data_IF_379415571820
#
_entry.id   IF_379415571820
#
_cell.length_a   1.000
_cell.length_b   1.000
_cell.length_c   1.000
_cell.angle_alpha   90.00
_cell.angle_beta   90.00
_cell.angle_gamma   90.00
#
_symmetry.space_group_name_H-M   'P 1'
#
loop_
_entity.id
_entity.type
_entity.pdbx_description
1 polymer ?
#
# COMPACT_ATOMS: atom_id res chain seq x y z
N UNK A 1 -22.20 20.51 14.74
CA UNK A 1 -20.95 21.30 14.12
C UNK A 1 -19.94 20.68 14.97
N UNK A 2 -19.24 21.02 15.80
CA UNK A 2 -18.15 20.98 16.52
C UNK A 2 -17.85 18.87 16.85
N UNK A 3 -18.83 18.22 16.51
CA UNK A 3 -18.51 16.74 17.44
C UNK A 3 -18.74 16.04 15.59
N UNK A 4 -19.15 16.48 14.60
CA UNK A 4 -18.87 16.21 13.60
C UNK A 4 -17.07 16.13 12.88
N UNK A 5 -16.67 17.61 13.35
CA UNK A 5 -15.00 17.49 12.77
C UNK A 5 -14.57 16.52 13.75
N UNK A 6 -14.35 16.34 15.19
CA UNK A 6 -13.48 15.57 15.37
C UNK A 6 -13.99 13.87 15.37
N UNK A 7 -15.05 13.84 14.25
CA UNK A 7 -15.19 12.31 13.69
C UNK A 7 -14.72 11.84 12.99
N UNK A 8 -14.29 12.63 11.70
CA UNK A 8 -13.57 12.74 10.33
C UNK A 8 -12.39 12.42 11.12
N UNK A 9 -11.55 13.13 11.61
CA UNK A 9 -10.01 12.53 11.97
C UNK A 9 -9.79 11.67 12.74
N UNK A 10 -10.62 11.18 13.93
CA UNK A 10 -10.70 9.72 14.72
C UNK A 10 -11.12 8.76 13.57
N UNK A 11 -12.03 8.91 12.66
CA UNK A 11 -11.98 7.86 12.04
C UNK A 11 -10.56 7.28 10.84
N UNK A 12 -10.01 8.93 10.00
CA UNK A 12 -9.03 8.60 9.64
C UNK A 12 -7.75 8.40 10.70
N UNK A 13 -7.87 8.18 11.64
CA UNK A 13 -6.89 7.80 13.12
C UNK A 13 -6.82 6.28 13.35
N UNK A 14 -8.54 6.10 13.37
CA UNK A 14 -8.94 4.51 13.28
C UNK A 14 -7.99 3.57 12.38
N UNK A 15 -8.41 4.06 11.57
CA UNK A 15 -7.80 3.21 10.02
C UNK A 15 -6.18 3.49 9.81
N UNK A 16 -5.66 4.78 10.68
CA UNK A 16 -3.82 4.42 10.79
C UNK A 16 -3.68 3.76 11.67
N UNK A 17 -4.16 3.25 12.98
CA UNK A 17 -4.23 2.82 13.94
C UNK A 17 -4.39 1.43 13.85
N UNK A 18 -5.37 0.84 13.24
CA UNK A 18 -5.47 -0.54 12.58
C UNK A 18 -4.60 -1.31 11.57
N UNK A 19 -3.93 0.63 11.10
CA UNK A 19 -2.74 -0.48 10.47
C UNK A 19 -1.34 -0.38 10.90
N UNK A 20 -1.21 0.12 12.16
CA UNK A 20 0.25 0.04 13.23
C UNK A 20 0.29 -0.99 13.62
N UNK A 21 -1.26 -1.51 14.71
CA UNK A 21 -1.15 -2.53 15.21
C UNK A 21 -1.18 -3.79 14.19
N UNK A 22 -1.55 -3.82 12.71
CA UNK A 22 -1.49 -5.01 12.37
C UNK A 22 0.11 -5.10 11.71
N UNK A 23 0.90 -3.96 11.08
CA UNK A 23 2.21 -3.85 11.44
C UNK A 23 3.15 -4.60 12.24
N UNK A 24 2.65 -4.20 13.64
CA UNK A 24 3.32 -4.68 15.16
C UNK A 24 2.99 -6.28 15.43
N UNK A 25 2.04 -6.73 14.66
CA UNK A 25 2.20 -8.29 14.54
C UNK A 25 3.09 -8.96 13.82
N UNK A 26 3.78 -8.34 12.72
CA UNK A 26 4.80 -8.90 12.22
C UNK A 26 6.21 -8.87 12.95
N UNK A 27 6.30 -8.64 14.01
CA UNK A 27 7.26 -8.04 14.93
C UNK A 27 7.56 -8.90 16.07
N UNK A 28 7.64 -10.63 15.98
CA UNK A 28 8.07 -11.65 17.15
C UNK A 28 9.69 -12.19 16.51
N UNK A 29 10.93 -11.07 16.64
CA UNK A 29 12.15 -12.54 16.53
C UNK A 29 12.15 -12.67 18.07
N UNK A 30 12.06 -13.87 18.40
CA UNK A 30 11.75 -14.33 20.02
C UNK A 30 12.37 -16.16 19.63
N UNK A 31 13.48 -16.66 19.59
CA UNK A 31 13.86 -17.89 20.28
C UNK A 31 13.77 -19.02 19.37
N UNK A 32 14.67 -19.21 18.94
CA UNK A 32 15.16 -20.66 18.40
C UNK A 32 15.30 -21.59 19.69
N UNK A 33 14.16 -22.64 20.12
CA UNK A 33 14.21 -23.92 20.78
C UNK A 33 14.13 -24.99 19.51
N UNK A 34 15.15 -25.50 19.57
CA UNK A 34 15.20 -27.15 18.88
C UNK A 34 13.85 -28.42 19.03
N UNK A 35 13.48 -28.79 18.15
CA UNK A 35 12.27 -30.11 17.90
C UNK A 35 12.20 -30.86 17.13
N UNK A 36 12.83 -31.79 16.46
CA UNK A 36 12.52 -32.56 15.51
C UNK A 36 11.26 -33.22 15.24
N UNK A 37 11.17 -33.19 14.04
CA UNK A 37 9.32 -33.57 14.00
C UNK A 37 8.96 -33.15 12.44
N UNK A 38 9.16 -34.61 11.65
CA UNK A 38 8.88 -34.76 10.25
C UNK A 38 7.54 -35.78 10.75
N UNK A 39 6.45 -34.86 9.99
CA UNK A 39 4.64 -35.05 9.76
C UNK A 39 4.03 -34.54 8.43
N UNK A 40 3.80 -34.79 7.25
CA UNK A 40 2.47 -34.70 6.75
C UNK A 40 2.05 -33.10 6.52
N UNK A 41 2.12 -32.97 4.99
CA UNK A 41 1.07 -32.02 4.45
C UNK A 41 0.97 -30.68 4.51
N UNK A 42 1.91 -30.38 3.53
CA UNK A 42 1.40 -28.34 3.79
C UNK A 42 1.90 -27.86 2.25
N UNK A 43 0.55 -28.43 1.04
CA UNK A 43 0.38 -27.94 -0.35
C UNK A 43 -0.69 -26.49 -0.20
N UNK A 44 -0.07 -25.85 0.57
CA UNK A 44 -0.54 -24.69 1.11
C UNK A 44 0.07 -22.93 0.58
N UNK A 45 1.30 -23.06 0.99
CA UNK A 45 1.96 -22.03 1.15
C UNK A 45 1.70 -21.08 -0.26
N UNK A 46 1.99 -21.23 -1.21
CA UNK A 46 1.49 -19.85 -2.17
C UNK A 46 0.36 -19.64 -2.19
N UNK A 47 -0.66 -20.43 -1.91
CA UNK A 47 -2.48 -20.22 -1.77
C UNK A 47 -2.79 -19.41 -0.71
N UNK A 48 -1.60 -19.14 0.14
CA UNK A 48 -2.51 -18.64 1.76
C UNK A 48 -1.57 -17.13 1.83
N UNK A 49 -0.46 -16.44 1.14
CA UNK A 49 0.20 -15.86 0.97
C UNK A 49 -0.72 -14.30 0.15
N UNK A 50 -1.65 -14.83 -0.52
CA UNK A 50 -2.87 -14.25 -1.03
C UNK A 50 -4.05 -13.53 0.14
N UNK A 51 -4.21 -14.28 0.89
CA UNK A 51 -4.86 -14.65 1.99
C UNK A 51 -4.30 -13.06 3.60
N UNK A 52 -3.61 -12.71 3.44
CA UNK A 52 -3.55 -11.46 4.40
C UNK A 52 -5.27 -10.24 4.52
N UNK A 53 -5.81 -10.36 5.17
CA UNK A 53 -6.94 -9.36 5.40
C UNK A 53 -6.59 -8.19 5.33
N UNK A 54 -5.36 -8.08 5.94
CA UNK A 54 -4.48 -6.78 6.78
C UNK A 54 -3.82 -5.94 4.68
N UNK A 55 -3.67 -6.99 3.57
CA UNK A 55 -3.23 -6.60 2.11
C UNK A 55 -4.16 -5.71 1.44
N UNK A 56 -5.04 -6.27 1.91
CA UNK A 56 -6.33 -5.29 0.95
C UNK A 56 -6.18 -3.60 0.92
N UNK A 57 -5.96 -2.94 -0.45
CA UNK A 57 -5.83 -2.07 -0.50
C UNK A 57 -7.16 -1.52 0.09
N UNK A 58 -7.59 -0.21 1.04
CA UNK A 58 -8.68 0.29 1.34
C UNK A 58 -9.16 1.28 0.13
N UNK A 59 -10.77 1.14 -0.52
CA UNK A 59 -11.23 2.62 -1.16
C UNK A 59 -10.17 3.73 -0.39
N UNK A 60 -9.87 4.77 -1.87
CA UNK A 60 -9.76 6.17 -1.12
C UNK A 60 -10.48 7.01 -0.51
N UNK A 61 -10.43 7.36 0.74
CA UNK A 61 -11.51 8.28 1.31
C UNK A 61 -11.91 9.79 0.85
N UNK A 62 -12.06 9.45 -0.22
CA UNK A 62 -12.03 10.87 -0.90
C UNK A 62 -12.88 12.33 -0.04
N UNK A 63 -14.30 11.72 -0.18
CA UNK A 63 -15.06 12.41 1.25
C UNK A 63 -14.37 12.88 2.38
N UNK A 64 -14.19 12.27 3.01
CA UNK A 64 -12.96 12.49 4.36
C UNK A 64 -12.07 12.87 4.09
N UNK A 65 -10.94 12.83 3.22
CA UNK A 65 -10.28 14.19 3.04
C UNK A 65 -10.71 15.42 2.82
N UNK A 66 -11.73 15.49 1.29
CA UNK A 66 -12.00 16.93 0.91
C UNK A 66 -12.70 17.07 2.66
N UNK A 67 -13.68 16.94 3.87
CA UNK A 67 -14.28 17.01 4.81
C UNK A 67 -12.47 17.82 5.69
N UNK A 68 -12.10 17.03 6.09
CA UNK A 68 -10.19 17.39 6.53
C UNK A 68 -9.57 18.64 5.81
N UNK A 69 -9.72 18.59 4.51
CA UNK A 69 -9.04 19.87 3.82
C UNK A 69 -9.72 20.85 3.90
N UNK A 70 -11.96 20.95 3.93
CA UNK A 70 -12.36 22.20 4.55
C UNK A 70 -12.39 22.37 5.76
N UNK A 71 -11.77 21.87 6.47
CA UNK A 71 -11.66 22.06 8.39
C UNK A 71 -10.31 22.78 8.18
N UNK A 72 -9.57 22.38 7.57
CA UNK A 72 -8.09 23.04 7.37
C UNK A 72 -8.47 24.42 7.33
N UNK A 73 -8.80 24.79 5.98
CA UNK A 73 -9.51 26.07 5.39
C UNK A 73 -10.03 27.22 6.52
N UNK A 74 -11.18 26.60 7.08
CA UNK A 74 -11.55 27.00 8.21
C UNK A 74 -11.25 27.81 9.42
N UNK A 75 -10.10 26.31 9.57
CA UNK A 75 -9.38 26.97 10.77
C UNK A 75 -8.39 27.77 10.39
N UNK A 76 -7.35 28.13 9.11
CA UNK A 76 -6.93 29.01 8.57
C UNK A 76 -7.28 30.55 8.49
N UNK A 77 -8.48 30.89 8.02
CA UNK A 77 -9.86 31.35 7.99
C UNK A 77 -9.79 32.15 9.60
N UNK A 78 -10.05 31.50 9.99
CA UNK A 78 -10.26 31.93 11.80
C UNK A 78 -9.06 32.53 12.03
N UNK A 79 -7.99 31.88 12.09
CA UNK A 79 -6.46 32.19 12.77
C UNK A 79 -6.41 33.53 11.87
N UNK A 80 -6.27 33.65 10.68
CA UNK A 80 -6.34 35.03 9.79
C UNK A 80 -6.95 36.23 10.53
N UNK A 81 -8.63 35.99 10.99
CA UNK A 81 -9.02 36.78 11.07
C UNK A 81 -8.83 37.42 12.92
N UNK A 82 -8.47 36.34 13.18
CA UNK A 82 -7.69 36.68 14.57
C UNK A 82 -6.82 37.33 14.90
N UNK A 83 -5.93 36.99 13.81
CA UNK A 83 -4.55 37.63 13.59
C UNK A 83 -4.45 39.36 12.70
N UNK A 84 -5.79 39.47 12.25
CA UNK A 84 -5.80 41.13 11.66
C UNK A 84 -6.27 41.60 12.33
N UNK A 85 -7.38 41.02 13.25
CA UNK A 85 -7.88 41.89 14.54
C UNK A 85 -7.10 41.82 15.45
N UNK A 86 -5.98 41.46 15.57
CA UNK A 86 -5.10 42.03 17.11
C UNK A 86 -4.35 42.81 15.86
N UNK A 87 -3.59 43.06 15.29
CA UNK A 87 -3.12 43.81 14.49
C UNK A 87 -3.57 45.28 14.20
N UNK A 88 -5.40 45.29 14.42
CA UNK A 88 -5.83 46.70 14.27
C UNK A 88 -6.23 47.06 15.75
N UNK A 89 -5.56 46.45 16.58
CA UNK A 89 -5.95 46.73 18.03
C UNK A 89 -4.90 46.94 18.70
N UNK A 90 -3.62 46.81 18.35
CA UNK A 90 -1.99 47.03 18.83
C UNK A 90 -1.43 45.68 19.60
N UNK A 91 -0.82 46.20 19.92
CA UNK A 91 0.50 44.52 19.93
C UNK A 91 0.80 44.25 21.49
N UNK A 92 0.32 44.52 22.61
CA UNK A 92 0.24 44.26 23.98
C UNK A 92 -0.23 42.40 24.21
N UNK A 93 0.58 41.72 23.97
CA UNK A 93 0.12 40.45 24.09
C UNK A 93 0.47 40.41 25.75
N UNK A 94 0.86 40.34 25.93
CA UNK A 94 0.70 41.25 27.54
C UNK A 94 -0.83 41.48 28.40
N UNK A 95 -1.47 40.05 29.01
CA UNK A 95 -2.83 40.81 29.15
C UNK A 95 -4.04 39.98 28.89
N UNK A 96 -4.14 39.53 27.42
CA UNK A 96 -4.63 38.42 27.04
C UNK A 96 -4.70 36.93 26.59
N UNK A 97 -4.00 36.46 27.50
CA UNK A 97 -3.78 34.94 27.33
C UNK A 97 -5.03 34.19 26.60
N UNK A 98 -6.25 34.92 26.78
CA UNK A 98 -6.99 33.79 25.87
C UNK A 98 -7.11 34.14 24.41
N UNK A 99 -6.93 34.84 23.81
CA UNK A 99 -6.40 35.24 22.22
C UNK A 99 -5.48 34.35 21.94
N UNK A 100 -4.51 34.56 22.59
CA UNK A 100 -2.82 33.50 22.64
C UNK A 100 -3.31 32.39 22.55
N UNK A 101 -4.06 31.65 23.86
CA UNK A 101 -5.01 30.40 23.21
C UNK A 101 -5.56 30.20 22.35
N UNK A 102 -6.35 30.80 22.22
CA UNK A 102 -7.08 30.64 20.76
C UNK A 102 -6.45 30.81 19.33
N UNK A 103 -5.44 30.82 19.26
CA UNK A 103 -4.05 31.30 17.90
C UNK A 103 -3.76 29.57 18.15
N UNK A 104 -3.06 29.79 19.43
CA UNK A 104 -2.83 28.02 19.76
C UNK A 104 -3.54 26.93 19.58
N UNK A 105 -4.88 27.12 19.63
CA UNK A 105 -5.83 26.29 19.25
C UNK A 105 -5.99 25.80 18.01
N UNK A 106 -6.39 26.70 17.15
CA UNK A 106 -6.36 26.68 15.91
C UNK A 106 -4.66 26.09 14.82
N UNK A 107 -3.55 27.00 15.73
CA UNK A 107 -2.26 26.18 14.72
C UNK A 107 -2.58 25.00 15.07
N UNK A 108 -2.29 24.55 16.65
CA UNK A 108 -2.32 23.13 16.81
C UNK A 108 -3.33 22.08 15.70
N UNK A 109 -4.34 22.76 15.42
CA UNK A 109 -5.15 22.09 15.09
C UNK A 109 -4.89 21.97 13.82
N UNK A 110 -4.28 22.76 12.71
CA UNK A 110 -3.74 22.71 11.41
C UNK A 110 -2.71 22.12 11.37
N UNK A 111 -1.42 21.42 12.75
CA UNK A 111 -0.74 21.01 12.31
C UNK A 111 -1.14 20.02 12.47
N UNK A 112 -2.22 18.79 13.33
CA UNK A 112 -2.68 17.91 13.52
C UNK A 112 -3.38 17.60 12.59
N UNK A 113 -4.18 18.23 11.44
CA UNK A 113 -5.15 18.01 10.03
C UNK A 113 -3.72 17.62 9.58
N UNK A 114 -2.66 18.51 9.25
CA UNK A 114 -1.82 18.25 8.05
C UNK A 114 -1.03 16.76 8.28
N UNK A 115 -0.68 16.53 10.12
CA UNK A 115 0.21 15.54 10.01
C UNK A 115 -0.69 14.24 9.57
N UNK A 116 -1.37 14.26 9.93
CA UNK A 116 -3.01 13.02 9.91
C UNK A 116 -3.24 12.75 8.07
N UNK A 117 -3.30 13.79 7.28
CA UNK A 117 -3.56 13.80 6.10
C UNK A 117 -2.17 13.13 5.15
N UNK A 118 -1.06 13.56 5.58
CA UNK A 118 0.05 13.06 5.24
C UNK A 118 0.47 11.69 5.78
N UNK A 119 0.37 11.48 7.03
CA UNK A 119 -0.10 10.04 7.42
C UNK A 119 -0.35 8.96 6.45
N UNK A 120 -1.84 9.35 6.08
CA UNK A 120 -2.72 8.61 5.37
C UNK A 120 -2.24 8.60 4.30
N UNK A 121 -1.82 9.54 3.59
CA UNK A 121 -1.75 9.23 2.37
C UNK A 121 -0.12 8.46 2.08
N UNK A 122 0.66 8.68 2.99
CA UNK A 122 1.98 8.04 3.01
C UNK A 122 1.92 6.35 3.26
N UNK A 123 0.81 5.84 4.14
CA UNK A 123 -0.03 4.40 4.62
C UNK A 123 -0.37 3.76 3.13
N UNK A 124 -1.00 4.39 2.62
CA UNK A 124 -1.63 4.19 1.59
C UNK A 124 -0.62 3.78 0.24
N UNK A 125 0.63 4.99 0.16
CA UNK A 125 1.40 5.11 -0.66
C UNK A 125 2.52 3.95 -0.54
N UNK A 126 2.82 3.34 0.79
CA UNK A 126 3.48 2.51 0.89
C UNK A 126 3.15 0.85 0.82
N UNK A 127 1.28 0.91 1.08
CA UNK A 127 0.38 -0.33 0.76
C UNK A 127 0.71 -0.41 -0.79
N UNK A 128 0.59 0.30 -1.24
CA UNK A 128 0.89 0.53 -3.35
C UNK A 128 1.86 -0.12 -3.71
N UNK A 129 3.02 0.79 -3.02
CA UNK A 129 4.50 0.47 -3.32
C UNK A 129 4.93 -0.93 -3.06
N UNK A 130 4.12 -1.77 -1.73
CA UNK A 130 4.60 -3.29 -1.17
C UNK A 130 3.95 -4.29 -2.12
N UNK A 131 2.27 -3.77 -2.61
CA UNK A 131 1.77 -4.08 -3.75
C UNK A 131 2.81 -4.20 -4.89
N UNK A 132 3.49 -3.37 -5.43
CA UNK A 132 4.56 -3.01 -6.81
C UNK A 132 5.45 -4.37 -6.64
N UNK A 133 5.95 -4.47 -5.62
CA UNK A 133 6.73 -5.37 -4.89
C UNK A 133 6.67 -6.97 -4.92
N UNK A 134 5.18 -6.97 -4.55
CA UNK A 134 4.55 -8.36 -3.77
C UNK A 134 3.90 -9.04 -5.50
N UNK A 135 2.97 -8.16 -6.13
CA UNK A 135 2.59 -9.09 -6.70
C UNK A 135 2.68 -8.39 -8.56
N UNK A 136 4.19 -7.98 -8.88
CA UNK A 136 4.29 -7.01 -9.95
C UNK A 136 3.15 -5.74 -10.34
N UNK A 137 2.31 -5.63 -11.46
CA UNK A 137 2.10 -5.03 -12.02
C UNK A 137 0.31 -5.11 -11.07
N UNK A 138 -0.03 -3.70 -10.54
CA UNK A 138 -1.20 -3.93 -10.12
C UNK A 138 -2.00 -4.42 -10.41
N UNK A 139 -3.57 -5.22 -9.80
CA UNK A 139 -4.74 -5.57 -10.55
C UNK A 139 -5.67 -4.44 -10.58
N UNK A 140 -6.13 -4.58 -11.51
CA UNK A 140 -7.02 -3.94 -12.23
C UNK A 140 -8.58 -3.30 -10.91
N UNK A 141 -8.39 -4.28 -9.93
CA UNK A 141 -9.21 -4.28 -8.59
C UNK A 141 -8.83 -3.45 -8.00
N UNK A 142 -7.67 -3.27 -7.82
CA UNK A 142 -6.78 -2.67 -7.06
C UNK A 142 -6.57 -0.95 -7.46
N UNK A 143 -6.06 -0.85 -8.82
CA UNK A 143 -6.51 0.75 -9.33
C UNK A 143 -7.44 1.38 -9.02
N UNK A 144 -8.95 0.78 -9.81
CA UNK A 144 -9.95 1.32 -8.71
C UNK A 144 -10.19 2.06 -7.10
N UNK A 145 -9.70 1.14 -7.00
CA UNK A 145 -9.51 2.05 -5.41
C UNK A 145 -8.24 3.16 -5.07
N UNK A 146 -8.06 3.63 -5.70
CA UNK A 146 -6.64 4.50 -5.53
C UNK A 146 -7.07 5.89 -6.59
N UNK A 147 -6.48 6.84 -5.84
CA UNK A 147 -7.24 8.67 -6.44
C UNK A 147 -6.40 8.94 -7.67
N UNK A 148 -7.51 9.65 -8.38
CA UNK A 148 -6.34 10.46 -9.49
C UNK A 148 -4.82 10.38 -9.24
N UNK A 149 -4.08 11.52 -8.21
CA UNK A 149 -3.09 11.93 -7.85
C UNK A 149 -1.74 10.29 -7.79
N UNK A 150 -3.22 9.35 -6.87
CA UNK A 150 -2.09 8.31 -6.54
C UNK A 150 -1.72 7.40 -8.05
N UNK A 151 -2.96 7.46 -8.82
CA UNK A 151 -2.56 6.48 -9.89
C UNK A 151 -1.56 7.61 -11.17
N UNK A 152 -1.22 8.60 -10.53
CA UNK A 152 0.46 9.33 -11.08
C UNK A 152 1.22 8.88 -10.43
N UNK A 153 0.74 8.45 -9.78
CA UNK A 153 2.35 8.33 -8.67
C UNK A 153 2.86 7.18 -8.96
N UNK A 154 2.08 6.40 -9.19
CA UNK A 154 2.27 4.59 -9.39
C UNK A 154 2.93 4.87 -11.01
N UNK A 155 2.25 5.42 -11.70
CA UNK A 155 3.34 5.67 -13.10
C UNK A 155 4.14 5.62 -13.24
N UNK A 156 4.53 7.10 -12.07
CA UNK A 156 5.62 7.55 -12.22
C UNK A 156 7.18 6.74 -11.87
N UNK A 157 6.76 6.15 -10.56
CA UNK A 157 7.27 5.01 -9.89
C UNK A 157 7.34 3.67 -10.53
N UNK A 158 6.60 3.24 -11.18
CA UNK A 158 7.03 2.04 -12.35
C UNK A 158 8.00 2.53 -13.63
N UNK A 159 7.92 3.44 -13.92
CA UNK A 159 8.91 4.54 -15.15
C UNK A 159 10.09 4.38 -14.19
N UNK A 160 10.36 4.87 -12.90
CA UNK A 160 11.81 4.84 -12.25
C UNK A 160 12.00 3.74 -12.02
N UNK A 161 11.35 2.39 -11.83
CA UNK A 161 11.78 1.07 -11.35
C UNK A 161 12.42 0.69 -12.62
N UNK A 162 11.91 0.64 -13.67
CA UNK A 162 11.96 -0.17 -15.05
C UNK A 162 13.47 0.43 -15.17
N UNK A 163 13.57 2.50 -14.85
CA UNK A 163 14.94 2.35 -15.58
C UNK A 163 16.25 2.10 -14.50
N UNK A 164 15.34 1.52 -13.40
CA UNK A 164 16.57 1.02 -12.55
C UNK A 164 16.91 0.04 -12.84
N UNK A 165 15.76 -1.02 -12.83
CA UNK A 165 16.20 -2.87 -13.46
C UNK A 165 16.60 -2.71 -14.56
N UNK A 166 17.01 -2.07 -15.68
CA UNK A 166 17.32 -1.60 -17.11
C UNK A 166 18.92 -1.57 -16.57
N UNK A 167 19.01 -0.55 -15.66
CA UNK A 167 20.30 -0.88 -15.22
C UNK A 167 21.10 -1.73 -14.71
N UNK A 168 20.45 -1.67 -13.21
CA UNK A 168 20.96 -3.48 -12.94
C UNK A 168 20.98 -4.40 -13.42
N UNK A 169 20.15 -4.75 -14.96
CA UNK A 169 20.25 -5.42 -15.78
C UNK A 169 19.43 -6.60 -15.42
N UNK A 170 18.87 -6.91 -14.12
CA UNK A 170 17.82 -7.99 -13.36
C UNK A 170 17.03 -7.24 -13.19
N UNK A 171 15.87 -7.78 -12.89
CA UNK A 171 14.27 -7.53 -12.66
C UNK A 171 14.44 -8.04 -10.97
N UNK A 172 14.23 -6.85 -10.38
CA UNK A 172 14.30 -6.69 -9.02
C UNK A 172 12.73 -7.13 -8.13
N UNK A 173 11.92 -7.47 -9.11
CA UNK A 173 10.59 -7.91 -8.43
C UNK A 173 10.43 -9.26 -8.39
N UNK A 174 11.11 -10.77 -8.75
CA UNK A 174 10.88 -11.83 -8.32
C UNK A 174 12.37 -12.61 -7.76
N UNK A 175 12.16 -13.43 -7.10
CA UNK A 175 13.30 -14.10 -6.68
C UNK A 175 13.28 -14.09 -5.23
N UNK A 176 12.61 -13.74 -4.65
CA UNK A 176 12.66 -13.33 -3.16
C UNK A 176 12.98 -14.49 -2.12
N UNK A 177 12.97 -15.64 -2.79
CA UNK A 177 12.33 -17.11 -1.88
C UNK A 177 13.48 -18.20 -3.11
N UNK A 178 14.59 -18.72 -2.46
CA UNK A 178 15.07 -19.83 -3.07
C UNK A 178 14.33 -20.76 -3.93
N UNK A 179 14.39 -20.96 -4.85
CA UNK A 179 13.87 -22.48 -5.62
C UNK A 179 13.52 -23.37 -5.01
N UNK A 180 12.80 -24.05 -4.90
CA UNK A 180 12.74 -25.65 -4.17
C UNK A 180 13.10 -26.57 -5.47
N UNK A 181 12.38 -26.17 -6.43
CA UNK A 181 12.21 -27.15 -8.04
C UNK A 181 12.61 -26.52 -9.08
N UNK A 182 13.59 -26.89 -10.11
CA UNK A 182 13.88 -26.30 -10.92
C UNK A 182 12.90 -26.67 -12.38
N UNK A 183 11.58 -27.07 -12.70
CA UNK A 183 10.64 -27.12 -13.45
C UNK A 183 9.53 -26.98 -12.43
N UNK A 184 8.38 -26.12 -12.35
CA UNK A 184 7.15 -26.08 -12.22
C UNK A 184 5.85 -26.88 -13.32
N UNK A 185 5.06 -27.35 -12.37
CA UNK A 185 3.61 -27.86 -13.66
C UNK A 185 2.30 -27.60 -13.16
N UNK A 186 2.38 -26.01 -14.33
CA UNK A 186 1.41 -25.16 -14.12
C UNK A 186 0.51 -25.17 -14.98
N UNK A 187 -0.71 -24.50 -14.45
CA UNK A 187 -2.18 -24.49 -15.50
C UNK A 187 -2.34 -23.44 -15.46
N UNK A 188 -2.59 -23.11 -16.80
CA UNK A 188 -2.94 -22.12 -17.10
C UNK A 188 -4.41 -21.23 -16.58
N UNK A 189 -4.71 -19.90 -16.27
CA UNK A 189 -5.73 -19.69 -16.13
C UNK A 189 -6.29 -18.91 -17.12
N UNK A 190 -5.36 -17.58 -17.31
CA UNK A 190 -5.79 -16.98 -18.38
C UNK A 190 -5.14 -17.22 -19.45
N UNK A 191 -5.98 -17.08 -20.85
CA UNK A 191 -4.94 -16.94 -22.19
C UNK A 191 -3.81 -16.03 -22.75
N UNK A 192 -3.14 -16.85 -22.90
CA UNK A 192 -2.12 -16.29 -22.90
C UNK A 192 -1.26 -16.35 -24.33
N UNK A 193 -2.08 -17.19 -25.23
CA UNK A 193 -1.62 -17.54 -26.81
C UNK A 193 -0.05 -18.37 -26.48
N UNK A 194 0.68 -17.90 -27.44
CA UNK A 194 1.86 -17.95 -27.94
C UNK A 194 3.06 -17.43 -27.13
N UNK A 195 3.97 -17.87 -26.30
CA UNK A 195 4.61 -17.38 -25.61
C UNK A 195 5.88 -17.63 -25.91
N UNK A 196 7.10 -17.06 -26.52
CA UNK A 196 8.86 -17.50 -26.16
C UNK A 196 8.98 -17.51 -25.03
N UNK A 197 9.73 -18.82 -24.51
CA UNK A 197 10.88 -18.97 -23.91
C UNK A 197 12.14 -19.39 -23.86
N UNK A 198 12.97 -19.03 -23.16
CA UNK A 198 14.32 -18.75 -23.28
C UNK A 198 14.63 -20.26 -23.53
N UNK A 199 14.08 -21.54 -22.88
CA UNK A 199 14.92 -22.62 -23.05
C UNK A 199 13.84 -23.28 -23.81
N UNK A 200 12.45 -23.24 -23.66
CA UNK A 200 11.02 -24.36 -24.40
C UNK A 200 10.90 -23.82 -25.70
N UNK A 201 11.32 -22.50 -26.21
CA UNK A 201 10.79 -21.87 -27.31
C UNK A 201 9.60 -21.66 -27.48
N UNK A 202 8.93 -21.31 -28.03
CA UNK A 202 7.49 -21.19 -28.25
C UNK A 202 6.13 -22.34 -27.71
N UNK A 203 5.49 -21.92 -26.73
CA UNK A 203 4.40 -22.76 -25.87
C UNK A 203 3.28 -21.75 -26.44
N UNK A 204 1.92 -22.50 -26.30
CA UNK A 204 0.91 -22.10 -26.45
C UNK A 204 0.23 -22.61 -25.35
N UNK A 205 -0.13 -21.21 -24.61
CA UNK A 205 -0.59 -21.30 -23.17
C UNK A 205 -2.18 -20.99 -23.65
N UNK A 206 -2.94 -21.89 -24.01
CA UNK A 206 -4.54 -21.80 -23.76
C UNK A 206 -5.18 -22.20 -22.24
N UNK A 207 -6.38 -21.43 -21.73
CA UNK A 207 -7.39 -21.57 -21.06
C UNK A 207 -7.21 -23.24 -20.72
N UNK A 208 -6.80 -23.30 -19.43
CA UNK A 208 -7.02 -24.77 -18.80
C UNK A 208 -6.00 -26.40 -18.72
N UNK A 209 -5.22 -25.43 -19.98
CA UNK A 209 -3.90 -26.79 -20.36
C UNK A 209 -2.87 -26.71 -18.92
N UNK A 210 -2.10 -27.85 -19.06
CA UNK A 210 -1.21 -27.65 -18.26
C UNK A 210 0.73 -27.95 -18.81
N UNK A 211 1.00 -27.22 -18.22
CA UNK A 211 2.46 -27.20 -18.79
C UNK A 211 3.73 -26.85 -17.82
N UNK A 212 5.01 -27.93 -18.12
CA UNK A 212 6.28 -28.26 -17.01
C UNK A 212 7.12 -26.73 -17.66
N UNK A 213 7.05 -26.12 -16.70
CA UNK A 213 8.01 -24.29 -17.09
C UNK A 213 9.25 -24.37 -16.52
N UNK A 214 10.44 -24.04 -16.61
CA UNK A 214 11.11 -23.67 -15.81
C UNK A 214 10.81 -22.69 -14.99
N UNK A 215 10.91 -22.62 -13.64
CA UNK A 215 10.81 -21.84 -12.49
C UNK A 215 10.96 -20.05 -12.73
N UNK A 216 12.21 -19.70 -12.73
CA UNK A 216 12.37 -18.37 -13.86
C UNK A 216 11.23 -18.07 -14.91
N UNK A 217 10.38 -18.63 -15.49
CA UNK A 217 9.87 -18.12 -16.48
C UNK A 217 8.19 -18.44 -15.86
N UNK A 218 7.87 -19.28 -15.11
CA UNK A 218 6.73 -19.79 -14.22
C UNK A 218 6.51 -18.78 -13.26
N UNK A 219 7.05 -18.40 -12.35
CA UNK A 219 7.38 -17.18 -11.16
C UNK A 219 6.67 -15.98 -11.68
N UNK A 220 6.90 -15.58 -12.57
CA UNK A 220 6.21 -13.87 -12.89
C UNK A 220 4.96 -14.02 -13.09
N UNK A 221 4.52 -15.64 -13.85
CA UNK A 221 3.28 -15.51 -14.65
C UNK A 221 2.48 -15.78 -13.19
N UNK A 222 2.82 -16.53 -12.10
CA UNK A 222 2.09 -17.40 -11.12
C UNK A 222 2.11 -15.67 -10.42
N UNK A 223 2.86 -15.25 -10.18
CA UNK A 223 2.34 -14.10 -9.24
C UNK A 223 1.50 -12.74 -10.12
N UNK A 224 1.83 -12.77 -11.08
CA UNK A 224 0.75 -12.14 -11.74
C UNK A 224 -0.75 -12.79 -11.89
N UNK A 225 -1.24 -13.86 -11.25
CA UNK A 225 -2.02 -14.90 -11.12
C UNK A 225 -2.60 -15.45 -12.44
N UNK A 226 -1.97 -15.84 -13.18
CA UNK A 226 -2.24 -15.64 -14.86
C UNK A 226 -1.89 -17.29 -15.39
N UNK A 227 -0.93 -17.82 -13.90
CA UNK A 227 -1.03 -19.50 -14.07
C UNK A 227 -0.88 -19.98 -12.42
N UNK A 228 -1.59 -21.42 -12.12
CA UNK A 228 -1.94 -22.07 -11.21
C UNK A 228 -0.90 -22.75 -10.70
N UNK A 229 -0.35 -23.09 -9.47
CA UNK A 229 1.39 -24.08 -9.27
C UNK A 229 0.62 -25.13 -8.78
N UNK A 230 0.52 -26.31 -10.15
CA UNK A 230 -0.19 -27.62 -9.06
C UNK A 230 1.13 -28.53 -8.34
N UNK A 231 0.94 -28.21 -7.09
CA UNK A 231 1.77 -28.82 -5.82
C UNK A 231 1.73 -30.40 -6.56
N UNK A 232 2.70 -31.30 -7.01
CA UNK A 232 2.56 -32.69 -6.72
C UNK A 232 1.40 -33.39 -4.97
#
# INVERSE_FOLDING_TARGET
>A
MATDFARTATNLLKELKTHLEANDLGGSLGSVGGGSGYSGGDGGVLGGLLRDPGQALPQFKEEEVRRCLQEVAEHYESLVSILDAFRDQGVAWEGRPEVASSVLIHHQALLRNKRLLMAYQNMRLERVKAFRWKCGRLPRSTQEKLSSPEKDFVKRYEKMLAKYQKQAGVDLTVGFYPPSENMLKVRVVEDLGTMEFDYIGEADLQVGTVHLLPHEDAERLIIEGKLEHLAN
#
